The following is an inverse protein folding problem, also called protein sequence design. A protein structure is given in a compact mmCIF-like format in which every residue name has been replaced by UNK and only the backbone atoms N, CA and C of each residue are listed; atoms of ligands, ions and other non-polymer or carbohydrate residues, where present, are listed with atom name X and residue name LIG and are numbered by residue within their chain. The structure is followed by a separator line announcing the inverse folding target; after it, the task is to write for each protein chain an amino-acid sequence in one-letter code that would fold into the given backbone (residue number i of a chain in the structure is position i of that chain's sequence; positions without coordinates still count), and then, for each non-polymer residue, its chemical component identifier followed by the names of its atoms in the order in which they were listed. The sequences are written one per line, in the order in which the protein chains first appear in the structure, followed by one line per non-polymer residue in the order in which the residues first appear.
data_IF_944082123800
#
_entry.id   IF_944082123800
#
_cell.length_a   1.000
_cell.length_b   1.000
_cell.length_c   1.000
_cell.angle_alpha   90.00
_cell.angle_beta   90.00
_cell.angle_gamma   90.00
#
_symmetry.space_group_name_H-M   'P 1'
#
loop_
_entity.id
_entity.type
_entity.pdbx_description
1 polymer ?
#
# COMPACT_ATOMS: atom_id res chain seq x y z
N UNK A 1 0.80 3.99 -15.20
CA UNK A 1 1.68 3.25 -14.10
C UNK A 1 2.93 2.21 -14.53
N UNK A 2 4.38 2.33 -14.06
CA UNK A 2 4.84 1.20 -14.25
C UNK A 2 4.91 0.39 -13.23
N UNK A 3 4.97 -0.81 -13.25
CA UNK A 3 4.86 -2.19 -12.16
C UNK A 3 6.48 -1.95 -11.66
N UNK A 4 6.17 -2.52 -9.96
CA UNK A 4 7.86 -3.38 -9.91
C UNK A 4 8.21 -4.03 -10.67
N UNK A 5 7.30 -5.24 -10.59
CA UNK A 5 7.25 -6.26 -11.04
C UNK A 5 7.14 -6.70 -12.63
N UNK A 6 7.34 -7.44 -13.06
CA UNK A 6 6.91 -7.98 -14.62
C UNK A 6 7.06 -9.46 -14.53
N UNK A 7 5.73 -9.89 -15.23
CA UNK A 7 5.74 -11.25 -15.25
C UNK A 7 4.95 -11.63 -16.49
N UNK A 8 5.59 -13.05 -17.01
CA UNK A 8 4.90 -13.35 -18.33
C UNK A 8 3.44 -14.11 -17.63
N UNK A 9 3.25 -14.74 -16.50
CA UNK A 9 2.38 -15.42 -15.99
C UNK A 9 2.91 -15.75 -14.16
N UNK A 10 2.37 -16.35 -13.20
CA UNK A 10 2.35 -16.34 -11.91
C UNK A 10 3.47 -17.38 -11.47
N UNK A 11 4.24 -18.68 -12.69
CA UNK A 11 5.32 -19.23 -12.74
C UNK A 11 6.68 -19.07 -13.08
N UNK A 12 6.53 -17.94 -13.40
CA UNK A 12 7.71 -17.49 -14.53
C UNK A 12 8.60 -16.73 -13.96
N UNK A 13 9.73 -16.05 -14.68
CA UNK A 13 10.58 -15.05 -14.03
C UNK A 13 9.77 -13.69 -13.45
N UNK A 14 10.46 -13.29 -12.10
CA UNK A 14 9.81 -12.15 -12.37
C UNK A 14 11.00 -11.40 -12.70
N UNK A 15 10.77 -10.09 -13.12
CA UNK A 15 11.93 -8.93 -13.52
C UNK A 15 11.32 -7.71 -12.67
N UNK A 16 12.52 -7.38 -11.95
CA UNK A 16 12.08 -6.18 -11.67
C UNK A 16 12.67 -4.85 -12.48
N UNK A 17 11.67 -3.92 -12.46
CA UNK A 17 11.34 -2.48 -13.22
C UNK A 17 12.94 -1.51 -12.10
N UNK A 18 13.90 -1.69 -12.92
CA UNK A 18 14.74 -0.62 -12.15
C UNK A 18 14.20 0.40 -11.91
N UNK A 19 13.81 1.41 -12.86
CA UNK A 19 13.00 2.72 -12.54
C UNK A 19 12.34 2.69 -11.30
N UNK A 20 11.59 1.99 -10.96
CA UNK A 20 10.89 1.69 -9.92
C UNK A 20 11.66 1.61 -8.58
N UNK A 21 12.20 -0.01 -8.85
CA UNK A 21 12.94 -0.44 -7.73
C UNK A 21 14.36 -0.18 -7.36
N UNK A 22 14.80 1.15 -7.89
CA UNK A 22 15.64 1.63 -7.65
C UNK A 22 15.45 2.79 -6.41
N UNK A 23 14.50 3.01 -6.42
CA UNK A 23 13.59 4.18 -5.05
C UNK A 23 13.48 3.74 -4.30
N UNK A 24 13.21 1.98 -4.14
CA UNK A 24 12.76 0.91 -2.81
C UNK A 24 12.96 0.13 -2.35
N UNK A 25 14.06 -0.48 -3.19
CA UNK A 25 14.97 -1.93 -2.94
C UNK A 25 16.20 -1.77 -2.64
N UNK A 26 16.16 -1.88 -1.51
CA UNK A 26 17.80 -2.25 -0.72
C UNK A 26 18.84 -3.01 -1.34
N UNK A 27 20.19 -2.84 -1.29
CA UNK A 27 21.24 -3.27 -1.23
C UNK A 27 21.98 -2.66 -2.43
N UNK A 28 21.77 -1.76 -3.19
CA UNK A 28 22.46 -1.26 -3.90
C UNK A 28 22.63 -1.29 -5.26
N UNK A 29 21.99 -2.36 -5.72
CA UNK A 29 22.38 -3.25 -7.29
C UNK A 29 21.65 -3.03 -8.47
N UNK A 30 20.89 -2.02 -8.31
CA UNK A 30 20.25 -1.33 -9.14
C UNK A 30 21.34 -0.28 -10.11
N UNK A 31 21.76 -0.68 -11.29
CA UNK A 31 22.55 0.42 -11.58
C UNK A 31 21.83 1.87 -12.88
N UNK A 32 22.90 2.32 -12.75
CA UNK A 32 21.82 3.50 -13.79
C UNK A 32 22.02 3.24 -15.44
N UNK A 33 22.93 2.11 -15.45
CA UNK A 33 23.15 1.02 -16.85
C UNK A 33 21.67 0.49 -17.00
N UNK A 34 21.28 -0.55 -15.94
CA UNK A 34 19.83 -1.30 -15.89
C UNK A 34 18.65 -0.24 -16.03
N UNK A 35 18.41 0.95 -15.63
CA UNK A 35 17.71 1.76 -15.75
C UNK A 35 17.38 2.54 -17.44
N UNK A 36 18.85 2.57 -17.99
CA UNK A 36 18.62 2.87 -19.03
C UNK A 36 18.48 1.80 -20.42
N UNK A 37 18.23 0.43 -19.83
CA UNK A 37 17.66 -0.50 -20.38
C UNK A 37 16.30 -0.58 -20.73
N UNK A 38 16.15 -0.69 -19.40
CA UNK A 38 14.70 -0.98 -18.91
C UNK A 38 14.22 0.73 -19.55
N UNK A 39 14.38 1.58 -19.85
CA UNK A 39 13.55 2.83 -20.61
C UNK A 39 13.56 2.79 -22.19
N UNK A 40 14.56 2.24 -22.90
CA UNK A 40 15.04 1.32 -24.06
C UNK A 40 13.75 0.38 -24.44
N UNK A 41 13.94 -0.31 -23.36
CA UNK A 41 12.90 -1.99 -23.78
C UNK A 41 11.26 -1.62 -23.83
N UNK A 42 11.10 -0.67 -22.42
CA UNK A 42 9.85 0.20 -22.08
C UNK A 42 9.40 0.84 -23.54
N UNK A 43 10.48 1.71 -24.17
CA UNK A 43 9.72 2.42 -25.39
C UNK A 43 10.02 1.63 -26.50
N UNK A 44 10.79 0.73 -26.58
CA UNK A 44 10.32 -0.41 -27.96
C UNK A 44 8.98 -1.56 -27.51
N UNK A 45 8.36 -1.69 -26.40
CA UNK A 45 7.65 -3.07 -26.35
C UNK A 45 6.01 -2.38 -25.95
N UNK A 46 6.57 -1.45 -24.97
CA UNK A 46 5.54 -0.55 -24.17
C UNK A 46 4.96 -1.30 -22.85
N UNK A 47 3.87 -1.14 -21.97
CA UNK A 47 3.42 -0.90 -20.94
C UNK A 47 2.87 -2.18 -20.76
N UNK A 48 2.62 -3.34 -21.57
CA UNK A 48 1.55 -4.73 -21.72
C UNK A 48 2.70 -5.71 -23.16
N UNK A 49 3.76 -6.04 -22.86
CA UNK A 49 4.16 -6.53 -24.30
C UNK A 49 3.77 -7.94 -24.19
N UNK A 50 3.76 -8.57 -25.95
CA UNK A 50 3.20 -9.99 -25.77
C UNK A 50 4.27 -11.18 -25.24
N UNK A 51 3.76 -12.30 -25.19
CA UNK A 51 4.78 -12.94 -24.72
C UNK A 51 5.74 -13.23 -25.35
N UNK A 52 6.31 -13.13 -26.72
CA UNK A 52 7.76 -13.29 -27.18
C UNK A 52 8.37 -12.06 -26.77
N UNK A 53 7.92 -10.77 -26.73
CA UNK A 53 8.11 -9.80 -26.34
C UNK A 53 9.01 -9.64 -25.06
N UNK A 54 8.13 -10.37 -24.07
CA UNK A 54 8.75 -10.74 -22.50
C UNK A 54 9.60 -11.11 -22.74
N UNK A 55 9.66 -12.37 -23.73
CA UNK A 55 10.33 -13.29 -23.35
C UNK A 55 12.21 -12.79 -23.99
N UNK A 56 11.98 -11.83 -24.91
CA UNK A 56 12.96 -10.82 -24.98
C UNK A 56 13.23 -10.06 -23.78
N UNK A 57 12.60 -9.69 -23.39
CA UNK A 57 12.93 -9.07 -22.05
C UNK A 57 13.77 -9.60 -21.12
N UNK A 58 13.22 -10.89 -20.85
CA UNK A 58 13.72 -11.83 -20.17
C UNK A 58 15.41 -12.05 -20.65
N UNK A 59 15.34 -12.67 -21.38
CA UNK A 59 16.74 -12.72 -22.47
C UNK A 59 17.76 -11.35 -22.30
N UNK A 60 17.28 -9.89 -22.24
CA UNK A 60 18.10 -9.33 -22.63
C UNK A 60 18.62 -8.63 -20.75
N UNK A 61 17.73 -8.96 -19.89
CA UNK A 61 17.76 -8.41 -18.39
C UNK A 61 19.25 -8.79 -17.89
N UNK A 62 19.72 -8.50 -17.09
CA UNK A 62 20.71 -8.61 -16.20
C UNK A 62 20.23 -9.75 -15.36
N UNK A 63 20.70 -10.69 -14.87
CA UNK A 63 20.64 -11.86 -13.74
C UNK A 63 20.10 -10.82 -11.79
N UNK A 64 20.96 -9.97 -11.81
CA UNK A 64 20.56 -9.26 -10.72
C UNK A 64 18.97 -8.59 -10.66
N UNK A 65 18.12 -8.35 -11.77
CA UNK A 65 17.09 -8.08 -12.04
C UNK A 65 16.02 -8.67 -12.38
N UNK A 66 16.46 -10.64 -12.48
CA UNK A 66 15.29 -11.78 -12.54
C UNK A 66 15.21 -11.98 -10.56
N UNK A 67 14.45 -12.03 -10.21
CA UNK A 67 13.63 -12.50 -9.36
C UNK A 67 12.99 -13.92 -8.76
N UNK A 68 13.36 -14.24 -8.16
CA UNK A 68 12.97 -15.78 -7.84
C UNK A 68 12.17 -15.65 -6.36
N UNK A 69 11.35 -15.62 -6.42
CA UNK A 69 10.33 -16.13 -4.95
C UNK A 69 10.98 -16.85 -3.84
N UNK A 70 11.13 -16.59 -2.72
CA UNK A 70 11.64 -17.37 -1.32
C UNK A 70 11.10 -18.76 -1.23
N UNK A 71 12.37 -19.17 -1.11
CA UNK A 71 11.96 -21.23 -1.09
C UNK A 71 13.31 -21.37 -0.14
N UNK A 72 12.61 -22.90 0.32
CA UNK A 72 13.46 -23.25 1.00
C UNK A 72 14.66 -23.53 0.53
N UNK A 73 15.19 -23.81 -0.53
CA UNK A 73 16.55 -23.61 -1.52
C UNK A 73 17.64 -22.25 -0.99
N UNK A 74 16.41 -21.09 -1.11
CA UNK A 74 17.12 -19.84 -1.23
C UNK A 74 17.17 -19.44 0.21
N UNK A 75 16.53 -19.67 0.81
CA UNK A 75 15.97 -19.00 2.51
C UNK A 75 17.66 -18.85 2.83
N UNK A 76 18.43 -19.46 2.89
CA UNK A 76 20.01 -18.79 3.24
C UNK A 76 20.30 -17.64 2.79
N UNK A 77 20.69 -17.29 1.54
CA UNK A 77 20.41 -16.01 1.30
C UNK A 77 19.86 -14.93 1.43
N UNK A 78 18.79 -15.03 2.15
CA UNK A 78 17.78 -13.65 3.30
C UNK A 78 18.00 -13.80 4.45
N UNK A 79 18.89 -15.26 5.08
CA UNK A 79 18.81 -15.22 6.23
C UNK A 79 19.06 -13.58 7.42
N UNK A 80 19.46 -13.06 6.89
CA UNK A 80 19.95 -12.12 7.87
C UNK A 80 18.91 -10.70 8.06
N UNK A 81 18.45 -10.69 6.46
CA UNK A 81 16.88 -10.07 6.80
C UNK A 81 15.88 -10.62 6.92
N UNK A 82 15.38 -11.97 7.54
CA UNK A 82 14.72 -12.59 7.47
C UNK A 82 14.52 -12.48 9.20
N UNK A 83 15.64 -11.74 9.54
CA UNK A 83 15.92 -11.32 11.22
C UNK A 83 15.53 -10.08 11.04
N UNK A 84 15.96 -9.33 10.69
CA UNK A 84 15.55 -8.18 10.48
C UNK A 84 13.98 -7.56 10.53
N UNK A 85 13.42 -7.26 11.36
CA UNK A 85 11.29 -6.59 11.76
C UNK A 85 11.23 -5.99 10.51
N UNK A 86 12.15 -4.76 10.58
CA UNK A 86 12.37 -3.81 9.42
C UNK A 86 12.05 -4.11 8.22
N UNK A 87 13.04 -5.42 7.48
CA UNK A 87 13.22 -5.89 6.17
C UNK A 87 12.30 -6.38 5.79
N UNK A 88 11.39 -6.53 4.25
CA UNK A 88 10.95 -7.43 4.14
C UNK A 88 11.31 -8.07 2.39
N UNK A 89 11.25 -9.56 3.00
CA UNK A 89 12.16 -10.67 1.58
C UNK A 89 11.35 -10.25 1.00
N UNK A 90 12.01 -10.16 -0.31
CA UNK A 90 10.45 -10.42 -1.80
C UNK A 90 11.44 -11.74 -2.15
N UNK A 91 12.27 -12.24 -2.07
CA UNK A 91 12.95 -13.19 -2.54
C UNK A 91 14.74 -13.34 -3.05
N UNK A 92 15.43 -13.97 -4.03
CA UNK A 92 16.65 -14.03 -4.36
C UNK A 92 16.63 -13.35 -6.44
N UNK A 93 18.12 -12.71 -6.06
CA UNK A 93 18.25 -12.12 -7.87
C UNK A 93 18.81 -13.75 -8.30
N UNK A 94 18.56 -13.60 -9.77
CA UNK A 94 19.25 -14.40 -10.40
C UNK A 94 21.12 -14.60 -10.41
N UNK A 95 21.22 -14.04 -9.22
CA UNK A 95 23.19 -13.92 -8.56
C UNK A 95 22.87 -14.50 -7.36
N UNK A 96 21.70 -15.11 -6.75
CA UNK A 96 22.00 -15.66 -5.69
C UNK A 96 21.79 -15.18 -4.17
N UNK A 97 21.50 -14.04 -4.59
CA UNK A 97 21.68 -13.03 -3.33
C UNK A 97 19.91 -12.42 -3.33
N UNK A 98 19.92 -11.85 -1.98
CA UNK A 98 18.43 -11.15 -1.28
C UNK A 98 18.34 -10.04 -1.77
N UNK A 99 16.87 -10.17 -2.15
CA UNK A 99 16.36 -9.02 -2.58
C UNK A 99 14.96 -8.54 -1.51
N UNK A 100 15.09 -7.19 -0.85
CA UNK A 100 14.22 -6.91 0.05
C UNK A 100 13.91 -5.74 0.07
N UNK A 101 13.09 -5.11 0.37
CA UNK A 101 12.64 -3.72 0.71
C UNK A 101 13.04 -3.38 2.51
N UNK A 102 13.41 -2.35 2.53
CA UNK A 102 13.25 -1.62 4.26
C UNK A 102 12.13 -0.93 4.17
N UNK A 103 10.83 -1.01 5.62
CA UNK A 103 10.12 -0.06 5.78
C UNK A 103 11.19 0.91 6.22
N UNK A 104 11.33 1.88 5.15
CA UNK A 104 11.70 3.25 5.19
C UNK A 104 10.16 3.85 6.08
N UNK A 105 10.29 3.86 7.13
CA UNK A 105 9.56 5.17 8.11
C UNK A 105 10.64 6.26 8.41
N UNK A 106 10.24 7.33 7.79
CA UNK A 106 10.58 8.35 8.26
C UNK A 106 9.21 8.24 9.26
N UNK A 107 9.25 8.05 10.73
CA UNK A 107 7.94 8.40 11.57
C UNK A 107 7.32 9.39 10.85
N UNK A 108 6.22 9.78 10.59
CA UNK A 108 5.59 10.81 10.23
C UNK A 108 5.09 11.49 11.58
N UNK A 109 5.68 12.55 12.56
CA UNK A 109 5.07 13.31 13.71
C UNK A 109 3.51 13.04 13.69
N UNK A 110 2.76 12.88 12.94
CA UNK A 110 1.42 12.39 12.68
C UNK A 110 1.12 11.53 12.72
N UNK A 111 -0.15 11.05 13.35
CA UNK A 111 -0.83 9.56 13.91
C UNK A 111 -2.21 9.68 13.01
N UNK A 112 -2.81 8.29 12.31
CA UNK A 112 -3.71 8.29 11.71
C UNK A 112 -4.92 7.07 12.65
N UNK A 113 -5.86 7.40 12.46
CA UNK A 113 -6.95 6.76 13.28
C UNK A 113 -7.44 5.31 12.10
N UNK A 114 -7.18 4.38 12.81
CA UNK A 114 -7.51 2.93 12.16
C UNK A 114 -9.56 2.74 12.55
N UNK A 115 -9.88 1.83 11.45
CA UNK A 115 -10.89 2.05 11.55
C UNK A 115 -11.47 0.47 12.89
N UNK A 116 -10.61 0.26 13.44
CA UNK A 116 -11.07 -0.48 14.97
C UNK A 116 -10.52 0.55 16.02
N UNK A 117 -10.33 1.30 16.23
CA UNK A 117 -10.41 2.98 16.84
C UNK A 117 -8.96 2.71 17.22
N UNK A 118 -8.24 1.83 16.94
CA UNK A 118 -6.76 2.13 17.21
C UNK A 118 -5.88 3.68 16.77
N UNK A 119 -4.79 3.92 16.95
CA UNK A 119 -3.80 4.69 16.44
C UNK A 119 -3.10 4.25 15.95
N UNK A 120 -2.40 4.25 14.50
CA UNK A 120 -1.20 3.83 14.45
C UNK A 120 -0.14 5.50 13.78
N UNK A 121 1.37 5.15 14.00
CA UNK A 121 2.15 6.66 13.60
C UNK A 121 2.15 6.35 11.82
N UNK A 122 1.70 7.36 11.58
CA UNK A 122 2.24 7.81 10.04
C UNK A 122 3.41 7.25 8.88
N UNK A 123 2.88 6.46 8.16
CA UNK A 123 4.42 6.43 7.20
C UNK A 123 4.26 7.04 6.03
N UNK A 124 4.92 7.41 5.00
CA UNK A 124 4.91 8.20 3.98
C UNK A 124 3.70 8.36 2.85
N UNK A 125 3.10 7.14 2.58
CA UNK A 125 2.36 6.41 2.45
C UNK A 125 0.80 6.08 2.81
N UNK A 126 1.10 6.62 4.26
CA UNK A 126 -0.34 7.12 4.90
C UNK A 126 -0.55 8.10 4.96
N UNK A 127 0.50 9.12 4.95
CA UNK A 127 0.97 10.82 4.96
C UNK A 127 -0.78 11.62 5.30
N UNK A 128 -1.24 11.38 4.20
CA UNK A 128 -2.50 12.04 3.24
C UNK A 128 -3.70 11.73 4.15
N UNK A 129 -3.92 10.64 5.56
CA UNK A 129 -4.90 10.44 6.11
C UNK A 129 -4.00 10.61 7.54
N UNK A 130 -3.40 10.51 7.62
CA UNK A 130 -2.41 11.15 9.06
C UNK A 130 -2.31 12.23 9.20
N UNK A 131 -3.76 13.15 10.21
CA UNK A 131 -3.88 14.31 10.29
C UNK A 131 -3.66 15.01 11.75
N UNK A 132 -3.73 13.46 12.71
CA UNK A 132 -3.13 14.11 14.21
C UNK A 132 -1.60 14.39 14.58
N UNK A 133 -1.45 15.31 14.96
CA UNK A 133 -0.23 15.65 14.91
C UNK A 133 0.51 14.95 16.75
N UNK A 134 -0.44 14.24 17.50
CA UNK A 134 -0.15 13.15 18.89
C UNK A 134 -0.87 12.11 18.82
N UNK A 135 -0.47 10.72 19.38
CA UNK A 135 -0.96 9.55 19.46
C UNK A 135 -2.54 10.08 20.36
N UNK A 136 -2.51 10.60 21.64
CA UNK A 136 -3.23 11.56 22.20
C UNK A 136 -4.33 11.99 21.29
N UNK A 137 -4.27 13.01 21.05
CA UNK A 137 -4.86 13.40 19.95
C UNK A 137 -5.94 12.79 19.13
N UNK A 138 -5.61 11.39 18.43
CA UNK A 138 -5.20 10.82 17.84
C UNK A 138 -6.14 9.77 18.45
N UNK A 139 -6.26 9.16 19.12
CA UNK A 139 -7.01 7.98 20.08
C UNK A 139 -8.29 8.84 20.94
N UNK A 140 -8.32 10.39 21.19
CA UNK A 140 -9.61 10.98 21.67
C UNK A 140 -10.19 11.28 20.54
N UNK A 141 -10.03 11.15 19.44
CA UNK A 141 -10.74 11.70 18.01
C UNK A 141 -11.31 10.28 17.85
N UNK A 142 -10.59 9.50 17.87
CA UNK A 142 -10.94 7.70 18.11
C UNK A 142 -11.78 7.06 18.66
N UNK A 143 -12.04 7.94 20.03
CA UNK A 143 -13.06 7.80 21.33
C UNK A 143 -14.15 7.59 20.61
N UNK A 144 -14.59 8.36 20.08
CA UNK A 144 -16.14 8.65 19.32
C UNK A 144 -17.28 7.39 19.65
N UNK A 145 -18.65 7.81 19.44
CA UNK A 145 -19.45 6.84 18.90
C UNK A 145 -19.54 6.56 18.00
N UNK A 146 -19.50 5.13 17.69
CA UNK A 146 -19.93 4.32 16.32
C UNK A 146 -21.26 4.40 16.09
N UNK A 147 -21.61 4.11 14.60
CA UNK A 147 -22.38 4.39 13.70
C UNK A 147 -22.83 3.31 12.69
N UNK A 148 -24.37 2.98 12.37
CA UNK A 148 -24.80 2.45 11.02
C UNK A 148 -24.04 3.09 10.13
N UNK A 149 -23.53 2.95 9.07
CA UNK A 149 -23.52 3.48 7.59
C UNK A 149 -24.22 2.46 6.73
N UNK A 150 -24.90 3.14 5.53
CA UNK A 150 -25.57 2.59 4.63
C UNK A 150 -26.80 1.78 5.17
N UNK A 151 -27.69 1.03 4.67
CA UNK A 151 -28.59 0.37 5.30
C UNK A 151 -27.79 -1.00 5.67
N UNK A 152 -27.49 -0.87 6.90
CA UNK A 152 -26.89 -1.88 7.86
C UNK A 152 -25.71 -2.59 7.24
N UNK A 153 -24.31 -2.05 6.61
CA UNK A 153 -23.79 -2.73 5.37
C UNK A 153 -22.04 -2.84 6.57
N UNK A 154 -22.10 -1.60 7.36
CA UNK A 154 -20.30 -1.56 8.26
C UNK A 154 -21.10 -0.55 9.50
N UNK A 155 -20.13 -0.90 10.42
CA UNK A 155 -20.21 0.34 11.55
C UNK A 155 -19.02 0.99 10.81
N UNK A 156 -18.91 2.60 10.92
CA UNK A 156 -18.03 3.55 11.19
C UNK A 156 -18.18 4.66 12.68
N UNK A 157 -17.02 4.98 12.87
CA UNK A 157 -16.65 6.06 13.93
C UNK A 157 -17.74 7.40 13.79
N UNK A 158 -18.68 7.85 13.91
CA UNK A 158 -19.25 8.67 14.14
C UNK A 158 -18.46 10.31 14.03
N UNK A 159 -17.74 10.40 13.25
CA UNK A 159 -17.01 11.41 13.22
C UNK A 159 -17.18 12.93 13.05
N UNK A 160 -18.73 13.37 13.35
CA UNK A 160 -19.11 14.17 12.90
C UNK A 160 -18.18 15.96 13.85
N UNK A 161 -17.22 15.54 15.01
CA UNK A 161 -16.70 16.29 15.54
C UNK A 161 -15.27 16.62 14.68
N UNK A 162 -14.68 15.87 13.81
CA UNK A 162 -12.88 15.56 13.72
C UNK A 162 -12.51 15.83 12.35
N UNK A 163 -13.85 17.19 11.67
CA UNK A 163 -13.28 17.69 10.40
C UNK A 163 -12.78 16.33 9.28
N UNK A 164 -13.21 14.93 9.40
CA UNK A 164 -12.51 13.96 8.46
C UNK A 164 -13.18 14.07 7.17
N UNK A 165 -12.85 14.54 6.68
CA UNK A 165 -13.90 13.90 5.21
C UNK A 165 -13.05 12.85 4.73
N UNK A 166 -14.07 11.50 5.17
CA UNK A 166 -14.33 10.35 4.83
C UNK A 166 -15.03 9.99 3.50
N UNK A 167 -14.31 10.07 2.38
CA UNK A 167 -14.89 9.73 0.84
C UNK A 167 -15.13 8.50 0.96
N UNK A 168 -16.31 8.21 0.65
CA UNK A 168 -17.26 7.36 0.76
C UNK A 168 -16.33 6.29 0.11
N UNK A 169 -15.64 5.32 -0.18
CA UNK A 169 -15.38 4.59 -1.03
C UNK A 169 -16.22 3.91 -2.04
N UNK A 170 -16.25 3.98 -3.48
CA UNK A 170 -16.77 3.66 -4.30
C UNK A 170 -18.05 4.72 -5.21
N UNK A 171 -18.04 5.59 -5.59
CA UNK A 171 -18.70 5.77 -7.11
C UNK A 171 -17.87 6.85 -7.94
N UNK A 172 -16.81 5.84 -8.75
CA UNK A 172 -16.37 6.91 -9.95
C UNK A 172 -17.44 7.17 -10.79
N UNK A 173 -18.35 8.28 -11.01
CA UNK A 173 -18.15 9.09 -12.12
C UNK A 173 -18.61 10.47 -12.26
N UNK A 174 -18.42 11.58 -13.12
CA UNK A 174 -18.37 12.76 -13.57
C UNK A 174 -18.11 13.96 -12.35
N UNK A 175 -17.27 14.78 -12.81
CA UNK A 175 -17.59 16.33 -13.38
C UNK A 175 -17.39 17.21 -12.08
N UNK A 176 -16.67 18.36 -12.16
CA UNK A 176 -17.02 19.32 -11.58
C UNK A 176 -17.70 20.01 -10.45
N UNK A 177 -16.58 20.35 -9.46
CA UNK A 177 -16.78 21.95 -8.63
C UNK A 177 -15.58 21.68 -7.53
N UNK A 178 -14.67 22.53 -7.27
CA UNK A 178 -14.10 23.57 -6.47
C UNK A 178 -15.60 23.81 -5.40
N UNK A 179 -16.10 23.74 -4.26
CA UNK A 179 -16.37 24.08 -3.20
C UNK A 179 -16.43 23.67 -2.33
N UNK A 180 -16.12 24.87 -0.75
CA UNK A 180 -16.07 24.38 0.32
C UNK A 180 -17.17 23.62 1.41
N UNK A 181 -16.48 22.58 1.58
CA UNK A 181 -17.20 21.38 2.55
C UNK A 181 -16.98 21.01 3.99
N UNK A 182 -17.15 22.63 4.85
CA UNK A 182 -17.09 22.21 6.11
C UNK A 182 -18.35 22.09 6.11
N UNK A 183 -18.79 20.18 6.73
CA UNK A 183 -20.06 19.78 6.69
C UNK A 183 -20.71 18.61 5.73
N UNK A 184 -19.84 17.55 5.90
CA UNK A 184 -20.51 15.88 5.17
C UNK A 184 -21.71 15.37 6.04
N UNK A 185 -22.91 16.26 5.65
CA UNK A 185 -23.71 15.35 6.44
C UNK A 185 -24.01 14.11 5.88
N UNK A 186 -23.60 13.27 6.65
CA UNK A 186 -24.38 11.75 6.40
C UNK A 186 -25.71 11.65 6.67
N UNK A 187 -26.11 11.86 5.16
CA UNK A 187 -27.24 11.37 5.25
C UNK A 187 -27.40 9.90 4.98
N UNK A 188 -27.80 9.02 6.23
CA UNK A 188 -27.51 7.86 6.22
C UNK A 188 -27.85 6.87 8.09
N UNK A 189 -26.67 7.83 8.70
CA UNK A 189 -26.89 7.22 10.22
C UNK A 189 -28.45 7.78 10.73
N UNK A 190 -29.01 6.51 11.02
CA UNK A 190 -29.91 6.32 12.22
C UNK A 190 -29.58 6.78 13.75
N UNK A 191 -30.15 7.23 14.34
CA UNK A 191 -29.81 8.03 15.52
C UNK A 191 -29.07 6.76 16.77
N UNK A 192 -28.84 5.80 16.70
CA UNK A 192 -28.25 5.44 17.45
C UNK A 192 -26.79 5.11 17.15
N UNK A 193 -26.08 5.63 18.27
CA UNK A 193 -24.62 5.56 18.86
C UNK A 193 -24.42 4.42 19.75
N UNK A 194 -23.33 4.09 19.56
CA UNK A 194 -22.61 3.15 20.43
C UNK A 194 -21.53 3.38 20.39
N UNK A 195 -21.36 2.84 22.22
CA UNK A 195 -19.77 3.32 22.42
C UNK A 195 -18.57 2.28 21.98
N UNK A 196 -18.79 1.15 21.46
CA UNK A 196 -18.23 0.18 20.89
C UNK A 196 -18.01 -0.48 19.64
N UNK A 197 -17.15 -0.70 18.40
CA UNK A 197 -17.44 -0.89 17.53
C UNK A 197 -17.96 -2.46 17.44
N UNK A 198 -17.99 -3.41 18.60
CA UNK A 198 -18.10 -4.47 18.77
C UNK A 198 -20.02 -4.55 19.13
N UNK A 199 -20.30 -3.51 20.02
CA UNK A 199 -21.98 -2.98 20.32
C UNK A 199 -22.59 -2.50 18.73
N UNK A 200 -21.81 -1.74 18.09
CA UNK A 200 -22.47 -1.60 16.41
C UNK A 200 -22.50 -2.81 15.57
N UNK A 201 -21.11 -3.62 15.55
CA UNK A 201 -21.58 -4.52 14.73
C UNK A 201 -22.55 -5.59 15.46
N UNK A 202 -22.86 -5.84 16.48
CA UNK A 202 -24.08 -6.45 16.84
C UNK A 202 -25.02 -5.79 16.31
N UNK A 203 -25.64 -4.64 16.52
CA UNK A 203 -26.50 -4.07 16.86
C UNK A 203 -27.39 -3.47 15.09
N UNK A 204 -26.22 -3.12 14.30
CA UNK A 204 -25.83 -3.20 12.89
C UNK A 204 -25.81 -4.05 12.22
N UNK A 205 -25.94 -5.87 12.47
CA UNK A 205 -25.71 -6.82 11.48
C UNK A 205 -24.81 -6.62 10.84
N UNK A 206 -23.60 -6.31 10.98
CA UNK A 206 -22.65 -5.92 9.98
C UNK A 206 -21.82 -7.34 10.09
N UNK A 207 -21.67 -7.53 8.49
CA UNK A 207 -20.87 -8.92 8.28
C UNK A 207 -19.57 -8.96 7.66
#
# INVERSE_FOLDING_TARGET
RRPLFWAEDEFGVLLIDPWVGNASLEGGRITAADVRLFERLWLKYGPTPTADQFAELVAATPARLKLTLPSWQTRQACAAEEADEASMVLGTDGEGSCVYWREIAPASPNWEAMNDGTCEPATETTSARATFASRTSCLAASAGPWGCVGDHKYCALNTTVAGLAVEPMGALDSGEASAQRSGVKWTGLRDSTFDSLQMCEQACNCR
#
